data_IF_261297684802
#
_entry.id   IF_261297684802
#
_cell.length_a   1.000
_cell.length_b   1.000
_cell.length_c   1.000
_cell.angle_alpha   90.00
_cell.angle_beta   90.00
_cell.angle_gamma   90.00
#
_symmetry.space_group_name_H-M   'P 1'
#
loop_
_entity.id
_entity.type
_entity.pdbx_description
1 polymer ?
#
# COMPACT_ATOMS: atom_id res chain seq x y z
N UNK A 1 -2.97 16.50 -28.34
CA UNK A 1 -2.06 16.60 -27.00
C UNK A 1 -2.27 17.06 -26.23
N UNK A 2 -2.63 16.97 -24.86
CA UNK A 2 -3.15 17.55 -24.34
C UNK A 2 -2.22 17.90 -22.88
N UNK A 3 -2.07 19.22 -22.10
CA UNK A 3 -1.05 19.29 -21.17
C UNK A 3 -1.40 18.99 -19.99
N UNK A 4 -0.61 17.39 -20.27
CA UNK A 4 -0.05 16.90 -18.93
C UNK A 4 1.33 16.32 -18.44
N UNK A 5 2.06 16.83 -18.88
CA UNK A 5 3.42 16.58 -19.05
C UNK A 5 4.15 17.29 -17.92
N UNK A 6 3.59 17.57 -16.78
CA UNK A 6 4.34 17.50 -15.40
C UNK A 6 2.99 17.56 -14.41
N UNK A 7 2.03 16.76 -14.15
CA UNK A 7 1.39 16.45 -13.10
C UNK A 7 1.83 15.95 -11.91
N UNK A 8 2.46 16.86 -11.04
CA UNK A 8 2.91 16.50 -10.00
C UNK A 8 2.91 15.41 -9.36
N UNK A 9 3.37 14.14 -9.21
CA UNK A 9 2.76 12.86 -8.58
C UNK A 9 2.82 12.70 -7.27
N UNK A 10 1.54 12.80 -6.91
CA UNK A 10 1.07 13.23 -4.97
C UNK A 10 1.97 11.86 -4.23
N UNK A 11 2.36 11.89 -3.18
CA UNK A 11 2.48 11.00 -2.09
C UNK A 11 1.62 10.20 -2.48
N UNK A 12 0.21 10.10 -2.32
CA UNK A 12 -0.90 9.24 -2.57
C UNK A 12 -1.12 8.60 -3.97
N UNK A 13 -1.21 9.06 -4.64
CA UNK A 13 -0.37 8.68 -5.97
C UNK A 13 0.44 7.42 -6.02
N UNK A 14 1.52 8.30 -5.23
CA UNK A 14 2.84 7.14 -5.29
C UNK A 14 2.53 6.17 -4.66
N UNK A 15 1.67 5.97 -3.48
CA UNK A 15 1.74 4.76 -2.48
C UNK A 15 0.71 4.08 -3.05
N UNK A 16 -0.61 4.17 -3.47
CA UNK A 16 -0.96 3.78 -4.14
C UNK A 16 -0.40 3.01 -5.37
N UNK A 17 0.11 3.40 -6.22
CA UNK A 17 1.09 2.58 -6.83
C UNK A 17 1.19 1.31 -6.66
N UNK A 18 2.60 1.74 -5.96
CA UNK A 18 3.42 0.70 -5.37
C UNK A 18 2.56 0.00 -4.12
N UNK A 19 1.78 0.22 -3.51
CA UNK A 19 0.56 -1.01 -3.06
C UNK A 19 0.04 -2.18 -4.17
N UNK A 20 -0.69 -1.47 -5.45
CA UNK A 20 -0.80 -2.27 -6.14
C UNK A 20 -0.03 -3.08 -6.97
N UNK A 21 1.36 -2.92 -6.71
CA UNK A 21 2.58 -3.30 -7.79
C UNK A 21 3.02 -4.63 -6.53
N UNK A 22 2.86 -4.31 -5.16
CA UNK A 22 2.88 -5.30 -4.61
C UNK A 22 2.09 -6.43 -4.26
N UNK A 23 0.89 -5.82 -4.67
CA UNK A 23 -0.19 -7.14 -3.85
C UNK A 23 -0.38 -7.59 -5.61
N UNK A 24 0.41 -7.45 -6.96
CA UNK A 24 0.25 -7.90 -8.22
C UNK A 24 -1.22 -7.41 -8.96
N UNK A 25 -1.56 -6.62 -8.45
CA UNK A 25 -2.71 -5.65 -8.85
C UNK A 25 -2.87 -4.82 -10.49
N UNK A 26 -1.14 -4.82 -10.28
CA UNK A 26 -1.00 -3.82 -11.59
C UNK A 26 -1.74 -4.64 -13.67
N UNK A 27 -1.75 -3.75 -14.11
CA UNK A 27 -1.75 -4.05 -15.14
C UNK A 27 -0.82 -4.56 -15.64
N UNK A 28 -0.64 -5.75 -16.82
CA UNK A 28 0.51 -6.62 -17.28
C UNK A 28 1.85 -5.31 -18.03
N UNK A 29 1.22 -4.20 -18.87
CA UNK A 29 1.92 -3.07 -19.28
C UNK A 29 2.39 -2.48 -18.50
N UNK A 30 1.73 -1.74 -17.19
CA UNK A 30 1.85 -0.62 -16.30
C UNK A 30 3.57 -1.68 -15.67
N UNK A 31 3.13 -2.81 -14.92
CA UNK A 31 4.09 -3.81 -14.27
C UNK A 31 5.58 -3.99 -15.30
N UNK A 32 5.19 -4.33 -16.28
CA UNK A 32 6.79 -4.37 -16.98
C UNK A 32 7.39 -3.16 -17.61
N UNK A 33 6.63 -1.57 -17.20
CA UNK A 33 7.38 -0.55 -17.31
C UNK A 33 8.18 -0.28 -15.98
N UNK A 34 7.11 -0.61 -15.25
CA UNK A 34 7.82 -0.37 -13.87
C UNK A 34 8.91 -1.27 -13.31
N UNK A 35 9.10 -2.61 -13.83
CA UNK A 35 9.96 -3.51 -13.72
C UNK A 35 11.40 -3.35 -14.66
N UNK A 36 11.26 -2.45 -15.59
CA UNK A 36 12.66 -1.81 -16.78
C UNK A 36 12.56 -0.85 -15.75
N UNK A 37 12.60 0.27 -15.11
CA UNK A 37 12.47 1.25 -14.56
C UNK A 37 13.49 0.68 -13.09
N UNK A 38 12.88 0.09 -12.45
CA UNK A 38 13.72 -1.15 -11.19
C UNK A 38 15.18 -1.76 -12.01
N UNK A 39 15.34 -1.72 -13.17
CA UNK A 39 16.79 -2.57 -13.62
C UNK A 39 17.37 -1.40 -13.95
N UNK A 40 17.03 -0.46 -14.12
CA UNK A 40 18.19 1.21 -14.88
C UNK A 40 18.04 2.11 -13.58
N UNK A 41 17.49 1.95 -12.73
CA UNK A 41 17.73 2.92 -11.66
C UNK A 41 17.61 2.31 -9.80
N UNK A 42 18.99 2.18 -9.88
CA UNK A 42 19.17 2.07 -8.07
C UNK A 42 18.41 2.47 -6.91
N UNK A 43 18.63 3.73 -7.53
CA UNK A 43 17.59 4.37 -5.95
C UNK A 43 16.23 4.15 -5.96
N UNK A 44 15.73 3.50 -6.72
CA UNK A 44 13.95 3.14 -7.07
C UNK A 44 14.27 2.03 -6.29
N UNK A 45 14.89 1.15 -6.72
CA UNK A 45 15.66 -0.14 -6.03
C UNK A 45 15.11 0.17 -3.95
N UNK A 46 16.31 0.96 -4.10
CA UNK A 46 16.61 1.30 -2.58
C UNK A 46 15.32 1.48 -1.56
N UNK A 47 14.59 2.47 -2.54
CA UNK A 47 13.68 3.17 -2.11
C UNK A 47 12.21 1.84 -1.77
N UNK A 48 11.97 0.65 -3.07
CA UNK A 48 11.21 0.35 -2.82
C UNK A 48 11.24 -0.94 -1.98
N UNK A 49 12.64 -1.37 -1.38
CA UNK A 49 13.14 -2.07 -0.10
C UNK A 49 13.13 -1.52 1.21
N UNK A 50 13.28 -0.40 1.07
CA UNK A 50 12.89 0.40 2.22
C UNK A 50 11.72 0.93 2.94
N UNK A 51 10.78 0.50 1.70
CA UNK A 51 9.04 0.62 2.03
C UNK A 51 8.84 -0.85 2.03
N UNK A 52 9.18 -2.23 1.88
CA UNK A 52 8.72 -2.82 2.17
C UNK A 52 9.50 -3.12 3.37
N UNK A 53 10.38 -2.72 4.09
CA UNK A 53 10.88 -2.75 5.48
C UNK A 53 9.50 -2.62 6.19
N UNK A 54 9.72 -1.18 5.72
CA UNK A 54 8.52 -0.63 7.04
C UNK A 54 6.98 -1.21 6.98
N UNK A 55 6.42 -1.68 5.77
CA UNK A 55 5.38 -2.52 5.82
C UNK A 55 5.13 -3.89 6.83
N UNK A 56 6.20 -4.24 6.58
CA UNK A 56 6.96 -5.07 7.55
C UNK A 56 7.10 -4.98 9.14
N UNK A 57 7.46 -3.78 9.68
CA UNK A 57 7.60 -2.81 10.75
C UNK A 57 6.16 -2.60 11.08
N UNK A 58 5.25 -2.30 10.30
CA UNK A 58 4.14 -1.81 10.59
C UNK A 58 3.11 -3.03 11.04
N UNK A 59 3.52 -4.31 9.89
CA UNK A 59 2.98 -5.21 10.31
C UNK A 59 3.15 -6.33 11.70
N UNK A 60 4.35 -6.04 11.82
CA UNK A 60 5.01 -6.78 13.42
C UNK A 60 4.32 -6.05 14.37
N UNK A 61 4.32 -4.40 13.92
CA UNK A 61 3.60 -3.58 15.58
C UNK A 61 2.26 -4.17 15.69
N UNK A 62 1.41 -5.33 14.94
CA UNK A 62 0.43 -5.27 15.11
C UNK A 62 -0.80 -4.77 14.15
N UNK A 63 0.06 -3.61 13.81
CA UNK A 63 -0.75 -2.49 12.78
C UNK A 63 -1.54 -2.88 11.19
N UNK A 64 -1.03 -4.03 10.97
CA UNK A 64 -1.54 -4.36 9.19
C UNK A 64 -2.14 -5.99 9.15
N UNK A 65 -3.41 -6.08 8.62
CA UNK A 65 -3.63 -7.34 7.80
C UNK A 65 -2.64 -8.40 7.70
N UNK A 66 -2.33 -9.19 8.94
CA UNK A 66 -1.44 -10.75 9.23
C UNK A 66 -2.82 -11.48 7.60
N UNK A 67 -1.76 -11.88 6.74
CA UNK A 67 -2.77 -12.65 5.60
C UNK A 67 -3.20 -14.03 6.36
N UNK A 68 -2.08 -14.57 7.29
CA UNK A 68 -2.58 -15.98 8.00
C UNK A 68 -3.42 -15.61 9.39
N UNK A 69 -3.51 -14.34 10.01
CA UNK A 69 -4.53 -14.06 10.58
C UNK A 69 -5.98 -14.86 10.70
N UNK A 70 -6.07 -15.39 11.81
CA UNK A 70 -7.29 -16.53 11.74
C UNK A 70 -8.70 -14.62 12.60
N UNK A 71 -8.89 -14.66 11.46
CA UNK A 71 -10.37 -13.60 11.61
C UNK A 71 -11.33 -14.43 12.36
N UNK A 72 -12.12 -14.34 13.31
CA UNK A 72 -13.23 -15.00 13.89
C UNK A 72 -13.83 -14.80 13.73
N UNK A 73 -15.43 -15.82 13.48
CA UNK A 73 -16.37 -15.55 12.52
C UNK A 73 -17.25 -15.24 13.05
N UNK A 74 -17.25 -14.37 14.48
CA UNK A 74 -17.59 -13.42 14.89
C UNK A 74 -16.70 -12.14 15.55
N UNK A 75 -16.91 -11.12 15.21
CA UNK A 75 -15.97 -9.93 16.01
C UNK A 75 -16.98 -9.74 17.13
N UNK A 76 -15.85 -9.57 18.67
CA UNK A 76 -16.53 -9.58 19.86
C UNK A 76 -17.02 -8.03 19.50
N UNK A 77 -18.41 -7.88 20.34
CA UNK A 77 -19.62 -6.74 20.89
C UNK A 77 -18.64 -5.41 20.95
N UNK A 78 -17.92 -5.66 22.15
CA UNK A 78 -17.00 -4.61 22.33
C UNK A 78 -15.96 -3.65 21.83
N UNK A 79 -15.11 -4.82 20.49
CA UNK A 79 -14.76 -4.16 19.69
C UNK A 79 -15.64 -3.28 18.40
N UNK A 80 -16.83 -3.76 17.66
CA UNK A 80 -17.94 -2.85 17.46
C UNK A 80 -18.14 -1.56 17.92
N UNK A 81 -18.48 -1.59 19.04
CA UNK A 81 -18.57 -0.51 19.88
C UNK A 81 -17.64 0.23 19.83
N UNK A 82 -16.46 -0.02 20.15
CA UNK A 82 -15.64 0.92 20.47
C UNK A 82 -14.77 1.53 18.93
N UNK A 83 -15.11 0.99 17.86
CA UNK A 83 -15.35 1.32 16.12
C UNK A 83 -16.22 2.38 16.32
N UNK A 84 -17.51 2.27 16.56
CA UNK A 84 -18.20 3.00 16.19
C UNK A 84 -18.34 4.53 17.03
N UNK A 85 -17.73 4.09 18.28
CA UNK A 85 -17.47 5.12 19.58
C UNK A 85 -16.61 6.52 18.62
N UNK A 86 -15.23 5.43 18.24
CA UNK A 86 -14.47 6.70 18.03
C UNK A 86 -14.38 7.45 16.58
N UNK A 87 -15.19 6.39 15.77
CA UNK A 87 -15.70 7.15 14.21
C UNK A 87 -15.79 8.64 14.53
N UNK A 88 -16.07 9.46 13.79
CA UNK A 88 -15.91 11.18 14.18
C UNK A 88 -17.62 10.90 13.38
N UNK A 89 -18.71 11.71 14.29
CA UNK A 89 -19.74 12.23 14.13
C UNK A 89 -19.66 13.43 12.37
N UNK A 90 -19.59 12.69 11.30
CA UNK A 90 -19.83 13.88 10.17
C UNK A 90 -21.28 14.43 10.54
#
# INVERSE_FOLDING_TARGET
MSARDTADLTCRELIEFLHRYLDDELPADERARFEEHLQLCPPCVDYLDSYRQTMLLVADAGAADDPDAVVPDEVPEGLVRAVLAARPRR
#
